data_IF_089380875882
#
_entry.id   IF_089380875882
#
_cell.length_a   1.000
_cell.length_b   1.000
_cell.length_c   1.000
_cell.angle_alpha   90.00
_cell.angle_beta   90.00
_cell.angle_gamma   90.00
#
_symmetry.space_group_name_H-M   'P 1'
#
loop_
_entity.id
_entity.type
_entity.pdbx_description
1 polymer ?
#
# COMPACT_ATOMS: atom_id res chain seq x y z
N UNK A 1 -5.02 -40.26 47.06
CA UNK A 1 -5.70 -38.77 46.28
C UNK A 1 -4.41 -38.05 45.92
N UNK A 2 -3.83 -37.49 44.70
CA UNK A 2 -2.95 -36.83 44.04
C UNK A 2 -3.66 -36.21 42.97
N UNK A 3 -4.20 -34.83 42.66
CA UNK A 3 -4.67 -34.36 41.64
C UNK A 3 -3.48 -33.86 40.93
N UNK A 4 -3.36 -34.42 40.27
CA UNK A 4 -1.88 -33.57 38.97
C UNK A 4 -2.25 -32.24 38.58
N UNK A 5 -2.30 -30.90 38.82
CA UNK A 5 -2.67 -29.73 38.55
C UNK A 5 -1.84 -29.72 37.50
N UNK A 6 -2.84 -30.06 35.78
CA UNK A 6 -2.60 -29.31 34.58
C UNK A 6 -2.04 -28.03 34.91
N UNK A 7 -1.04 -27.12 34.63
CA UNK A 7 -0.84 -26.29 33.91
C UNK A 7 -1.05 -26.45 32.47
N UNK A 8 -2.48 -25.04 32.47
CA UNK A 8 -2.67 -24.58 31.03
C UNK A 8 -1.65 -23.83 30.65
N UNK A 9 -0.44 -24.84 29.75
CA UNK A 9 0.27 -23.87 28.66
C UNK A 9 -0.14 -22.85 28.00
N UNK A 10 0.17 -22.05 28.81
CA UNK A 10 -0.44 -20.28 27.82
C UNK A 10 0.44 -20.38 27.01
N UNK A 11 0.40 -20.73 25.46
CA UNK A 11 0.19 -20.89 24.62
C UNK A 11 0.64 -19.38 24.29
N UNK A 12 1.13 -18.50 23.31
CA UNK A 12 1.69 -17.19 23.65
C UNK A 12 0.28 -16.57 22.40
N UNK A 13 -0.62 -16.44 23.10
CA UNK A 13 -1.82 -15.78 22.32
C UNK A 13 -1.38 -14.79 21.97
N UNK A 14 -1.83 -14.33 20.52
CA UNK A 14 -1.44 -13.28 19.76
C UNK A 14 -0.02 -13.12 18.70
N UNK A 15 -0.08 -13.71 18.27
CA UNK A 15 0.87 -14.06 16.88
C UNK A 15 0.12 -13.06 15.96
N UNK A 16 0.79 -12.14 15.67
CA UNK A 16 0.06 -11.00 15.16
C UNK A 16 0.35 -11.22 13.95
N UNK A 17 -0.77 -12.11 13.23
CA UNK A 17 -1.01 -12.46 11.86
C UNK A 17 -1.08 -10.98 10.75
N UNK A 18 -0.24 -10.25 11.25
CA UNK A 18 -0.44 -8.91 10.52
C UNK A 18 0.91 -9.16 9.69
N UNK A 19 1.21 -9.05 8.27
CA UNK A 19 2.09 -9.29 7.26
C UNK A 19 2.03 -8.06 6.17
N UNK A 20 3.48 -8.08 6.24
CA UNK A 20 3.72 -6.41 4.91
C UNK A 20 3.32 -7.40 3.59
N UNK A 21 2.92 -6.41 3.11
CA UNK A 21 2.66 -6.61 1.47
C UNK A 21 2.91 -5.30 0.89
N UNK A 22 2.93 -5.19 -0.39
CA UNK A 22 2.86 -3.89 -1.62
C UNK A 22 1.34 -4.12 -1.97
N UNK A 23 0.62 -3.17 -1.67
CA UNK A 23 -0.44 -2.82 -2.11
C UNK A 23 -1.03 -2.10 -2.30
N UNK A 24 -2.13 -1.68 -3.53
CA UNK A 24 -2.71 -0.39 -4.22
C UNK A 24 -4.06 -0.15 -3.18
N UNK A 25 -3.99 1.14 -2.83
CA UNK A 25 -5.30 2.01 -1.86
C UNK A 25 -5.68 2.80 -3.13
N UNK A 26 -7.03 2.67 -3.13
CA UNK A 26 -8.16 3.41 -3.72
C UNK A 26 -7.95 3.41 -5.54
N UNK A 27 -6.70 1.84 -6.00
CA UNK A 27 -6.21 2.33 -7.42
C UNK A 27 -5.00 2.71 -7.97
N UNK A 28 -4.83 4.11 -6.97
CA UNK A 28 -3.34 4.58 -6.73
C UNK A 28 -2.21 4.11 -7.40
N UNK A 29 -0.88 4.92 -6.28
CA UNK A 29 0.18 4.33 -6.18
C UNK A 29 -0.15 3.33 -5.31
N UNK A 30 1.48 2.52 -5.57
CA UNK A 30 1.57 1.50 -4.55
C UNK A 30 2.24 1.61 -3.48
N UNK A 31 1.47 1.06 -2.35
CA UNK A 31 2.34 1.53 -0.98
C UNK A 31 2.86 0.38 -0.47
N UNK A 32 3.71 0.26 0.58
CA UNK A 32 4.32 -0.69 1.57
C UNK A 32 2.74 -1.04 2.89
N UNK A 33 2.37 -1.92 3.00
CA UNK A 33 1.02 -1.66 4.16
C UNK A 33 1.87 -3.17 4.74
N UNK A 34 1.25 -2.83 6.12
CA UNK A 34 1.31 -3.88 7.02
C UNK A 34 -0.53 -4.54 7.91
N UNK A 35 -1.25 -5.16 6.83
CA UNK A 35 -2.31 -5.89 7.06
C UNK A 35 -2.43 -6.87 8.02
N UNK A 36 -3.54 -6.61 8.84
CA UNK A 36 -4.48 -7.66 9.54
C UNK A 36 -4.78 -9.06 8.71
N UNK A 37 -4.51 -9.63 8.96
CA UNK A 37 -5.29 -10.64 8.84
C UNK A 37 -6.66 -11.30 7.93
N UNK A 38 -7.09 -11.66 7.08
CA UNK A 38 -8.69 -11.23 6.52
C UNK A 38 -9.04 -12.35 7.02
N UNK A 39 -10.33 -11.65 8.03
CA UNK A 39 -10.94 -12.86 8.58
C UNK A 39 -12.18 -12.79 7.73
N UNK A 40 -12.54 -12.29 6.39
CA UNK A 40 -13.46 -12.25 5.59
C UNK A 40 -13.16 -11.41 4.37
N UNK A 41 -13.76 -11.94 3.00
CA UNK A 41 -13.52 -11.16 1.89
C UNK A 41 -14.64 -9.34 2.26
N UNK A 42 -15.23 -9.72 3.01
CA UNK A 42 -16.38 -8.28 3.35
C UNK A 42 -16.34 -7.86 3.85
N UNK A 43 -15.43 -8.03 5.31
CA UNK A 43 -15.16 -7.17 6.40
C UNK A 43 -13.84 -6.53 6.47
N UNK A 44 -14.31 -5.12 7.37
CA UNK A 44 -13.36 -4.17 6.45
C UNK A 44 -11.53 -4.71 7.09
N UNK A 45 -10.38 -4.29 6.76
CA UNK A 45 -9.08 -4.51 6.97
C UNK A 45 -8.78 -3.64 7.73
N UNK A 46 -8.31 -4.05 8.49
CA UNK A 46 -6.93 -2.39 9.54
C UNK A 46 -5.48 -2.61 8.85
N UNK A 47 -5.00 -1.93 8.06
CA UNK A 47 -4.12 -1.35 7.19
C UNK A 47 -3.10 -0.16 7.75
N UNK A 48 -1.77 -0.78 8.52
CA UNK A 48 -1.07 0.67 8.25
C UNK A 48 -0.07 0.53 6.69
N UNK A 49 -0.28 1.82 6.81
CA UNK A 49 0.48 2.12 5.49
C UNK A 49 1.97 2.91 5.86
N UNK A 50 2.82 2.56 5.05
CA UNK A 50 3.89 3.15 5.16
C UNK A 50 4.52 3.85 3.90
N UNK A 51 5.08 5.15 4.04
CA UNK A 51 5.85 6.15 3.44
C UNK A 51 7.27 6.09 3.22
N UNK A 52 7.91 5.87 1.99
CA UNK A 52 9.07 5.81 1.73
C UNK A 52 9.99 7.29 2.08
N UNK A 53 10.85 7.27 2.85
CA UNK A 53 11.09 8.07 3.31
C UNK A 53 12.56 8.25 2.70
N UNK A 54 13.56 7.47 2.83
CA UNK A 54 15.17 6.98 2.25
C UNK A 54 15.48 5.81 2.07
N UNK A 55 15.75 5.53 1.01
CA UNK A 55 16.85 4.36 0.34
C UNK A 55 15.92 3.21 0.53
N UNK A 56 15.93 2.36 1.98
CA UNK A 56 15.19 1.33 2.23
C UNK A 56 14.08 1.42 3.25
N UNK A 57 14.02 2.54 3.59
CA UNK A 57 13.12 3.04 4.63
C UNK A 57 12.04 3.34 4.58
N UNK A 58 10.76 2.83 5.02
CA UNK A 58 9.90 3.21 4.85
C UNK A 58 9.58 3.77 6.27
N UNK A 59 8.74 4.70 6.45
CA UNK A 59 8.05 5.31 8.04
C UNK A 59 6.33 5.11 7.99
N UNK A 60 5.80 4.72 8.83
CA UNK A 60 4.61 4.64 9.31
C UNK A 60 4.05 6.09 8.90
N UNK A 61 3.01 6.17 7.81
CA UNK A 61 2.46 7.48 7.35
C UNK A 61 0.93 7.44 7.70
N UNK A 62 -0.13 6.30 8.16
CA UNK A 62 -1.53 6.06 8.62
C UNK A 62 -1.37 4.63 9.52
N UNK A 63 -2.57 4.58 9.96
CA UNK A 63 -3.18 3.47 9.96
C UNK A 63 -4.81 3.68 9.73
N UNK A 64 -5.16 2.44 8.91
CA UNK A 64 -6.68 3.04 8.72
C UNK A 64 -7.42 1.61 8.07
N UNK A 65 -8.49 1.76 8.45
CA UNK A 65 -9.21 0.73 8.11
C UNK A 65 -10.09 0.51 6.91
N UNK A 66 -9.61 -0.29 5.74
CA UNK A 66 -10.23 0.18 4.49
C UNK A 66 -11.03 -1.09 4.06
N UNK A 67 -12.25 -1.06 3.18
CA UNK A 67 -13.21 -2.14 2.24
C UNK A 67 -12.18 -3.12 1.80
N UNK A 68 -12.16 -4.12 1.25
CA UNK A 68 -11.63 -5.37 0.66
C UNK A 68 -11.40 -5.68 -0.52
N UNK A 69 -12.39 -4.21 -1.26
CA UNK A 69 -12.64 -3.82 -2.78
C UNK A 69 -11.91 -2.47 -3.07
N UNK A 70 -11.35 -1.62 -1.76
CA UNK A 70 -11.01 -0.62 -2.36
C UNK A 70 -9.24 -0.98 -1.97
N UNK A 71 -8.45 -2.20 -1.48
CA UNK A 71 -7.23 -2.65 -1.60
C UNK A 71 -7.13 -4.18 -2.32
N UNK A 72 -6.01 -3.66 -3.29
CA UNK A 72 -5.68 -4.91 -3.93
C UNK A 72 -3.98 -4.97 -3.70
N UNK A 73 -3.93 -6.28 -2.79
CA UNK A 73 -2.81 -7.25 -2.85
C UNK A 73 -1.78 -7.43 -4.03
N UNK A 74 -0.41 -6.92 -4.00
CA UNK A 74 0.01 -6.63 -5.53
C UNK A 74 1.16 -8.47 -5.26
N UNK A 75 1.72 -7.90 -3.67
CA UNK A 75 3.03 -8.60 -3.64
C UNK A 75 3.32 -8.99 -2.16
N UNK A 76 3.13 -10.08 -1.07
CA UNK A 76 3.20 -10.32 0.07
C UNK A 76 4.58 -10.69 0.39
N UNK A 77 5.35 -9.75 1.62
CA UNK A 77 6.38 -9.81 1.76
C UNK A 77 7.04 -10.57 3.20
N UNK A 78 7.85 -11.10 2.70
CA UNK A 78 8.09 -12.36 3.61
C UNK A 78 9.06 -11.67 4.45
N UNK A 79 9.11 -11.76 6.16
CA UNK A 79 9.53 -11.40 7.44
C UNK A 79 11.06 -11.20 6.53
N UNK A 80 11.95 -11.92 5.91
CA UNK A 80 13.43 -12.05 5.56
C UNK A 80 13.30 -10.52 4.94
N UNK A 81 12.86 -10.31 3.82
CA UNK A 81 12.99 -9.13 3.18
C UNK A 81 12.35 -7.77 3.49
N UNK A 82 11.78 -7.70 5.04
CA UNK A 82 11.33 -6.71 5.53
C UNK A 82 11.82 -6.51 7.08
N UNK A 83 12.50 -5.62 7.74
CA UNK A 83 12.77 -5.63 8.97
C UNK A 83 11.73 -4.75 9.60
N UNK A 84 10.68 -4.47 10.76
CA UNK A 84 10.14 -3.45 11.39
C UNK A 84 10.72 -3.42 12.57
N UNK A 85 10.98 -2.11 12.78
CA UNK A 85 11.27 -1.71 13.70
C UNK A 85 10.05 -0.75 14.44
N UNK A 86 9.69 -1.65 16.00
CA UNK A 86 8.58 -0.85 16.87
C UNK A 86 8.56 0.56 17.25
N UNK A 87 9.93 0.85 17.75
CA UNK A 87 10.30 2.26 18.68
C UNK A 87 10.21 3.11 17.29
N UNK A 88 10.45 3.38 16.10
CA UNK A 88 10.76 3.83 15.51
C UNK A 88 9.20 4.29 14.10
N UNK A 89 8.65 2.75 14.46
CA UNK A 89 7.10 2.46 13.45
C UNK A 89 8.07 2.95 12.23
N UNK A 90 9.20 2.00 11.79
CA UNK A 90 9.80 2.01 10.63
C UNK A 90 10.05 0.54 10.06
N UNK A 91 9.81 0.57 8.50
CA UNK A 91 10.19 -0.83 7.96
C UNK A 91 11.16 -0.60 7.28
N UNK A 92 12.46 -1.33 7.17
CA UNK A 92 13.56 -1.52 6.50
C UNK A 92 13.16 -3.19 5.23
N UNK A 93 13.13 -2.27 4.01
CA UNK A 93 12.99 -3.65 2.93
C UNK A 93 14.36 -3.70 2.36
N UNK A 94 14.67 -4.90 1.82
CA UNK A 94 15.72 -5.60 1.04
C UNK A 94 15.39 -4.45 -0.60
N UNK A 95 16.90 -4.33 -0.82
CA UNK A 95 17.07 -3.79 -2.04
C UNK A 95 16.00 -4.74 -3.57
N UNK A 96 16.05 -5.87 -2.98
CA UNK A 96 15.18 -6.51 -4.17
C UNK A 96 13.37 -6.05 -4.50
N UNK A 97 13.01 -6.08 -3.12
CA UNK A 97 11.52 -5.40 -2.57
C UNK A 97 11.62 -3.71 -3.16
N UNK A 98 12.57 -3.20 -2.63
CA UNK A 98 12.55 -1.71 -3.40
C UNK A 98 12.26 -1.63 -4.61
N UNK A 99 13.34 -2.48 -5.82
CA UNK A 99 13.55 -2.36 -6.71
C UNK A 99 11.70 -3.28 -7.76
N UNK A 100 10.90 -3.87 -6.90
CA UNK A 100 9.90 -4.55 -7.14
C UNK A 100 9.10 -3.32 -7.08
N UNK A 101 8.62 -2.86 -6.27
CA UNK A 101 8.01 -1.65 -5.81
C UNK A 101 7.95 -0.46 -6.58
N UNK A 102 9.50 -0.46 -7.16
CA UNK A 102 9.46 0.87 -8.25
C UNK A 102 9.14 0.15 -9.53
N UNK A 103 9.32 -1.22 -9.85
CA UNK A 103 8.80 -1.35 -11.21
C UNK A 103 6.84 -1.40 -11.02
N UNK A 104 6.67 -2.29 -9.41
CA UNK A 104 4.89 -2.19 -9.62
C UNK A 104 4.62 -0.27 -10.16
N UNK A 105 5.46 0.92 -9.62
CA UNK A 105 4.74 2.58 -9.92
C UNK A 105 5.05 2.83 -11.42
N UNK A 106 6.53 2.52 -11.82
CA UNK A 106 6.84 2.32 -12.99
C UNK A 106 5.83 2.22 -14.71
N UNK A 107 5.77 0.64 -14.60
CA UNK A 107 4.90 -0.13 -15.31
C UNK A 107 3.62 0.69 -16.11
N UNK A 108 3.79 1.05 -16.99
CA UNK A 108 2.34 1.58 -17.47
C UNK A 108 0.93 0.57 -17.31
N UNK A 109 0.95 -0.63 -17.54
CA UNK A 109 0.14 -1.63 -17.90
C UNK A 109 -0.31 -1.74 -15.69
N UNK A 110 0.35 -1.36 -15.22
CA UNK A 110 -0.06 -1.09 -14.06
C UNK A 110 -0.90 0.31 -13.44
N UNK A 111 0.05 1.27 -13.53
CA UNK A 111 -0.76 2.76 -13.65
C UNK A 111 -2.24 2.61 -14.09
N UNK A 112 -2.89 2.77 -13.33
CA UNK A 112 -4.19 2.87 -13.95
C UNK A 112 -4.26 4.73 -14.53
N UNK A 113 -4.22 4.93 -15.80
CA UNK A 113 -4.32 6.09 -16.33
C UNK A 113 -5.20 6.97 -16.14
N UNK A 114 -5.17 8.29 -14.46
CA UNK A 114 -6.73 8.96 -14.80
C UNK A 114 -6.59 9.58 -15.87
N UNK A 115 -7.95 9.25 -16.48
CA UNK A 115 -8.03 10.08 -17.71
C UNK A 115 -7.67 11.20 -17.76
N UNK A 116 -6.91 11.45 -19.23
CA UNK A 116 -6.44 12.89 -18.87
C UNK A 116 -7.89 14.15 -19.82
N UNK A 117 -7.87 15.26 -18.95
CA UNK A 117 -8.78 16.03 -19.19
C UNK A 117 -8.68 16.83 -20.52
N UNK A 118 -9.39 17.03 -21.48
CA UNK A 118 -9.67 17.44 -22.92
C UNK A 118 -8.54 18.81 -22.11
N UNK A 119 -7.61 19.02 -22.85
CA UNK A 119 -7.20 20.54 -22.93
C UNK A 119 -8.16 21.52 -23.33
N UNK A 120 -8.12 22.25 -23.02
CA UNK A 120 -9.11 23.70 -23.37
C UNK A 120 -8.34 23.79 -24.60
N UNK A 121 -9.11 24.04 -26.16
CA UNK A 121 -8.38 24.55 -27.39
C UNK A 121 -8.74 25.73 -27.51
N UNK A 122 -7.81 26.78 -27.22
CA UNK A 122 -7.81 28.07 -27.10
C UNK A 122 -8.05 28.41 -29.15
N UNK A 123 -9.47 28.80 -29.24
CA UNK A 123 -9.59 29.18 -30.53
C UNK A 123 -9.43 30.69 -30.82
N UNK A 124 -7.71 30.75 -31.37
CA UNK A 124 -7.39 32.04 -32.20
C UNK A 124 -7.71 31.84 -32.83
N UNK A 125 -9.16 33.17 -32.51
CA UNK A 125 -10.25 34.06 -33.99
C UNK A 125 -9.45 35.43 -33.83
N UNK A 126 -8.09 35.50 -34.37
CA UNK A 126 -7.92 36.57 -34.91
C UNK A 126 -7.44 36.71 -36.52
N UNK A 127 -8.13 36.86 -37.50
CA UNK A 127 -7.86 37.06 -38.99
C UNK A 127 -9.12 37.00 -39.64
N UNK A 128 -9.93 37.73 -40.04
CA UNK A 128 -10.62 38.64 -41.17
C UNK A 128 -11.67 39.18 -40.43
N UNK A 129 -11.33 40.61 -40.89
CA UNK A 129 -12.21 42.03 -40.57
C UNK A 129 -11.03 42.87 -41.20
N UNK A 130 -10.52 42.36 -42.20
CA UNK A 130 -10.22 43.12 -43.70
C UNK A 130 -10.64 42.61 -44.98
N UNK A 131 -10.87 43.57 -45.25
CA UNK A 131 -11.58 43.31 -46.83
C UNK A 131 -13.29 43.42 -46.71
N UNK A 132 -13.83 44.25 -46.62
CA UNK A 132 -14.64 45.33 -47.76
C UNK A 132 -15.15 46.50 -47.40
N UNK A 133 -14.92 47.38 -48.78
CA UNK A 133 -15.25 48.36 -48.78
C UNK A 133 -14.63 49.99 -48.28
#
# INVERSE_FOLDING_TARGET
MTFATESPELSPIMQNDAHFAFARINGSDVHLVQASSFKSPIAPVDVKVFKHEFIYIFRLAKSCTVHPAEISFLETIDDRHALYEEEGEKVYLTREMMQKMQNYNCDPRFRKQVPKSPRPVVSNQRQQRQRQY
#
